data_IF_946131454556
#
_entry.id   IF_946131454556
#
_cell.length_a   1.000
_cell.length_b   1.000
_cell.length_c   1.000
_cell.angle_alpha   90.00
_cell.angle_beta   90.00
_cell.angle_gamma   90.00
#
_symmetry.space_group_name_H-M   'P 1'
#
loop_
_entity.id
_entity.type
_entity.pdbx_description
1 polymer ?
#
# COMPACT_ATOMS: atom_id res chain seq x y z
N UNK A 1 -43.35 -94.63 50.89
CA UNK A 1 -43.65 -93.67 49.38
C UNK A 1 -43.26 -92.43 49.36
N UNK A 2 -44.34 -91.98 50.16
CA UNK A 2 -44.38 -90.16 50.53
C UNK A 2 -42.89 -90.17 51.07
N UNK A 3 -42.33 -90.73 52.05
CA UNK A 3 -41.16 -89.81 52.62
C UNK A 3 -39.99 -89.72 51.28
N UNK A 4 -39.86 -90.55 50.62
CA UNK A 4 -39.01 -90.35 48.94
C UNK A 4 -39.12 -89.38 48.20
N UNK A 5 -40.28 -88.97 48.34
CA UNK A 5 -40.46 -88.05 47.62
C UNK A 5 -40.33 -86.88 47.79
N UNK A 6 -40.37 -86.94 49.63
CA UNK A 6 -39.75 -85.39 50.01
C UNK A 6 -38.05 -85.02 50.27
N UNK A 7 -37.51 -86.45 50.07
CA UNK A 7 -35.78 -86.74 50.02
C UNK A 7 -35.71 -85.93 48.67
N UNK A 8 -36.38 -86.65 47.72
CA UNK A 8 -35.86 -85.56 46.55
C UNK A 8 -36.27 -84.47 45.89
N UNK A 9 -37.16 -83.83 46.39
CA UNK A 9 -37.67 -82.87 46.19
C UNK A 9 -36.64 -81.71 46.83
N UNK A 10 -36.17 -81.94 48.00
CA UNK A 10 -35.53 -81.33 48.50
C UNK A 10 -33.93 -80.87 48.42
N UNK A 11 -33.24 -82.09 47.70
CA UNK A 11 -32.44 -82.05 46.98
C UNK A 11 -32.07 -81.61 45.42
N UNK A 12 -33.40 -81.54 44.91
CA UNK A 12 -33.71 -80.71 43.59
C UNK A 12 -34.00 -79.40 44.10
N UNK A 13 -34.69 -78.85 44.89
CA UNK A 13 -34.50 -77.30 45.59
C UNK A 13 -33.13 -76.94 45.89
N UNK A 14 -32.39 -77.66 46.54
CA UNK A 14 -30.98 -77.14 46.76
C UNK A 14 -30.16 -77.06 45.86
N UNK A 15 -29.87 -78.18 44.84
CA UNK A 15 -29.27 -78.03 43.53
C UNK A 15 -29.74 -76.70 42.63
N UNK A 16 -31.06 -76.40 42.59
CA UNK A 16 -31.96 -75.44 41.91
C UNK A 16 -31.22 -73.84 42.47
N UNK A 17 -31.25 -73.82 43.97
CA UNK A 17 -30.14 -72.68 44.37
C UNK A 17 -29.27 -72.65 44.07
N UNK A 18 -28.45 -73.29 44.30
CA UNK A 18 -27.08 -73.46 43.95
C UNK A 18 -26.75 -72.79 42.64
N UNK A 19 -27.90 -73.40 41.45
CA UNK A 19 -27.04 -73.14 39.58
C UNK A 19 -27.50 -71.89 39.47
N UNK A 20 -28.80 -71.42 40.96
CA UNK A 20 -28.78 -69.78 40.98
C UNK A 20 -27.81 -68.82 41.18
N UNK A 21 -27.27 -69.21 42.68
CA UNK A 21 -25.80 -68.59 42.85
C UNK A 21 -25.45 -68.56 42.09
N UNK A 22 -24.60 -69.50 41.47
CA UNK A 22 -23.15 -69.43 40.12
C UNK A 22 -23.65 -68.42 39.00
N UNK A 23 -24.84 -68.70 38.54
CA UNK A 23 -24.98 -67.95 37.71
C UNK A 23 -25.35 -66.70 37.86
N UNK A 24 -26.22 -66.46 38.96
CA UNK A 24 -25.80 -64.85 39.66
C UNK A 24 -24.30 -64.06 39.71
N UNK A 25 -23.60 -65.16 40.61
CA UNK A 25 -22.45 -65.31 40.99
C UNK A 25 -21.05 -64.69 39.16
N UNK A 26 -21.65 -65.52 38.20
CA UNK A 26 -20.86 -65.00 37.35
C UNK A 26 -21.10 -64.05 36.30
N UNK A 27 -22.73 -63.76 36.30
CA UNK A 27 -23.12 -62.67 35.53
C UNK A 27 -22.32 -61.31 36.32
N UNK A 28 -22.34 -61.57 37.54
CA UNK A 28 -21.57 -60.40 38.29
C UNK A 28 -20.22 -59.92 38.37
N UNK A 29 -19.32 -61.62 38.05
CA UNK A 29 -18.08 -61.60 37.71
C UNK A 29 -17.88 -61.06 36.23
N UNK A 30 -18.67 -61.41 35.32
CA UNK A 30 -18.90 -61.04 33.97
C UNK A 30 -18.99 -59.74 33.65
N UNK A 31 -20.38 -59.09 34.10
CA UNK A 31 -20.23 -57.55 34.74
C UNK A 31 -18.94 -56.88 35.21
N UNK A 32 -18.51 -57.17 35.89
CA UNK A 32 -16.76 -56.81 36.32
C UNK A 32 -16.20 -56.57 35.71
N UNK A 33 -15.72 -57.84 34.85
CA UNK A 33 -14.69 -57.83 34.27
C UNK A 33 -14.41 -57.69 32.90
N UNK A 34 -15.86 -57.26 32.12
CA UNK A 34 -15.64 -57.26 30.59
C UNK A 34 -16.73 -55.39 30.61
N UNK A 35 -17.84 -55.30 31.61
CA UNK A 35 -18.63 -54.28 30.92
C UNK A 35 -17.67 -53.21 31.60
N UNK A 36 -17.08 -52.95 33.06
CA UNK A 36 -16.63 -51.84 33.29
C UNK A 36 -15.13 -51.27 32.75
N UNK A 37 -14.26 -52.26 32.54
CA UNK A 37 -13.42 -51.96 31.91
C UNK A 37 -13.59 -51.44 30.03
N UNK A 38 -14.34 -51.54 29.33
CA UNK A 38 -15.39 -51.29 28.34
C UNK A 38 -15.48 -50.06 28.31
N UNK A 39 -16.69 -49.75 29.57
CA UNK A 39 -17.42 -48.79 29.53
C UNK A 39 -16.21 -47.51 29.86
N UNK A 40 -15.34 -47.26 30.45
CA UNK A 40 -13.86 -46.63 31.00
C UNK A 40 -13.47 -46.50 29.39
N UNK A 41 -13.27 -47.38 28.59
CA UNK A 41 -12.43 -47.16 27.76
C UNK A 41 -13.48 -46.43 26.33
N UNK A 42 -14.30 -46.29 26.51
CA UNK A 42 -15.64 -45.41 25.66
C UNK A 42 -15.54 -44.36 26.58
N UNK A 43 -15.48 -44.00 27.75
CA UNK A 43 -15.79 -42.75 28.13
C UNK A 43 -14.14 -41.73 27.80
N UNK A 44 -13.15 -42.39 27.99
CA UNK A 44 -12.27 -42.25 27.60
C UNK A 44 -11.57 -41.46 25.82
N UNK A 45 -12.29 -42.33 25.24
CA UNK A 45 -12.86 -42.13 23.23
C UNK A 45 -13.27 -40.73 23.35
N UNK A 46 -14.78 -40.75 24.07
CA UNK A 46 -15.49 -39.91 24.03
C UNK A 46 -15.16 -38.31 24.51
N UNK A 47 -14.13 -38.68 25.40
CA UNK A 47 -13.68 -37.14 25.94
C UNK A 47 -12.51 -36.76 25.13
N UNK A 48 -11.92 -37.81 24.54
CA UNK A 48 -11.16 -37.51 23.39
C UNK A 48 -11.36 -36.99 22.17
N UNK A 49 -12.53 -37.28 22.28
CA UNK A 49 -13.38 -36.95 21.11
C UNK A 49 -14.09 -35.61 20.94
N UNK A 50 -14.47 -35.21 22.86
CA UNK A 50 -14.61 -33.87 22.93
C UNK A 50 -13.76 -32.52 23.00
N UNK A 51 -12.19 -33.05 23.17
CA UNK A 51 -10.93 -32.12 22.96
C UNK A 51 -10.70 -32.14 24.43
N UNK A 52 -11.43 -33.07 25.59
CA UNK A 52 -10.48 -33.20 26.59
C UNK A 52 -9.82 -34.37 27.18
N UNK A 53 -8.64 -33.78 27.07
CA UNK A 53 -7.52 -34.13 26.78
C UNK A 53 -6.44 -34.47 28.23
N UNK A 54 -7.01 -34.07 29.04
CA UNK A 54 -6.31 -33.61 30.32
C UNK A 54 -6.76 -34.90 31.48
N UNK A 55 -7.52 -35.73 31.15
CA UNK A 55 -8.24 -36.75 32.02
C UNK A 55 -6.91 -37.97 32.38
N UNK A 56 -6.44 -38.44 33.06
CA UNK A 56 -5.44 -39.43 33.92
C UNK A 56 -6.64 -40.71 33.95
N UNK A 57 -5.90 -41.50 33.26
CA UNK A 57 -6.66 -42.98 33.72
C UNK A 57 -6.19 -43.59 34.93
N UNK A 58 -6.56 -44.42 35.66
CA UNK A 58 -6.17 -44.87 36.86
C UNK A 58 -5.93 -46.65 36.55
N UNK A 59 -4.78 -47.05 36.05
CA UNK A 59 -4.46 -48.31 35.15
C UNK A 59 -4.47 -49.48 36.38
N UNK A 60 -5.51 -49.81 37.36
CA UNK A 60 -5.36 -51.28 38.08
C UNK A 60 -5.66 -52.69 37.34
N UNK A 61 -5.60 -52.75 35.73
CA UNK A 61 -5.26 -54.04 35.48
C UNK A 61 -4.59 -54.32 34.45
N UNK A 62 -3.84 -55.51 34.86
CA UNK A 62 -2.09 -55.73 33.34
C UNK A 62 -3.10 -56.65 32.84
N UNK A 63 -3.98 -56.87 32.03
CA UNK A 63 -4.93 -57.71 31.04
C UNK A 63 -4.87 -56.89 30.12
N UNK A 64 -5.45 -57.33 29.20
CA UNK A 64 -5.83 -56.86 27.71
C UNK A 64 -6.54 -55.72 27.06
N UNK A 65 -7.50 -55.38 28.28
CA UNK A 65 -7.70 -54.20 28.57
C UNK A 65 -7.13 -53.12 29.38
N UNK A 66 -6.12 -53.70 30.25
CA UNK A 66 -5.31 -52.79 30.64
C UNK A 66 -4.30 -52.16 29.17
N UNK A 67 -3.83 -53.11 28.63
CA UNK A 67 -3.02 -52.78 27.16
C UNK A 67 -3.98 -51.33 26.28
N UNK A 68 -5.62 -51.42 26.37
CA UNK A 68 -6.22 -50.71 25.67
C UNK A 68 -6.43 -49.71 25.77
N UNK A 69 -6.59 -49.11 27.82
CA UNK A 69 -6.55 -47.98 27.70
C UNK A 69 -4.68 -47.15 27.77
N UNK A 70 -4.03 -48.15 28.03
CA UNK A 70 -2.86 -47.61 28.01
C UNK A 70 -2.46 -46.58 26.83
N UNK A 71 -2.92 -47.28 25.15
CA UNK A 71 -3.20 -47.33 24.33
C UNK A 71 -3.75 -45.90 24.00
N UNK A 72 -4.99 -45.66 24.29
CA UNK A 72 -5.52 -44.45 24.51
C UNK A 72 -5.45 -43.21 25.21
N UNK A 73 -4.47 -43.67 26.22
CA UNK A 73 -3.85 -42.60 26.97
C UNK A 73 -2.50 -41.84 26.27
N UNK A 74 -2.03 -43.08 25.67
CA UNK A 74 -0.75 -42.32 25.04
C UNK A 74 -0.87 -41.40 23.84
N UNK A 75 -1.94 -42.19 23.12
CA UNK A 75 -2.93 -41.28 22.01
C UNK A 75 -3.35 -40.13 22.54
N UNK A 76 -4.31 -39.84 23.92
CA UNK A 76 -4.67 -38.53 24.78
C UNK A 76 -3.23 -37.94 24.48
N UNK A 77 -2.50 -38.45 25.44
CA UNK A 77 -0.96 -37.51 25.48
C UNK A 77 -0.53 -36.79 24.51
N UNK A 78 0.27 -37.43 23.47
CA UNK A 78 0.28 -37.21 21.80
C UNK A 78 -0.30 -35.89 21.20
N UNK A 79 -1.81 -36.52 21.18
CA UNK A 79 -2.92 -35.36 20.84
C UNK A 79 -2.78 -34.02 21.35
N UNK A 80 -2.74 -34.14 23.41
CA UNK A 80 -2.25 -32.95 23.70
C UNK A 80 -1.16 -31.82 23.19
N UNK A 81 -0.32 -32.62 23.14
CA UNK A 81 1.22 -32.49 22.98
C UNK A 81 1.08 -31.94 21.47
N UNK A 82 0.56 -32.18 20.40
CA UNK A 82 0.59 -31.57 18.92
C UNK A 82 -0.49 -30.43 18.64
N UNK A 83 -1.70 -30.53 19.96
CA UNK A 83 -2.19 -29.53 19.92
C UNK A 83 -2.22 -28.15 20.88
N UNK A 84 -0.84 -28.70 21.37
CA UNK A 84 0.16 -27.76 22.63
C UNK A 84 0.87 -26.65 21.38
N UNK A 85 1.43 -27.64 20.69
CA UNK A 85 2.87 -27.25 19.88
C UNK A 85 2.04 -26.54 18.75
N UNK A 86 0.87 -26.74 17.62
CA UNK A 86 -0.18 -25.80 16.86
C UNK A 86 -0.41 -24.39 17.73
N UNK A 87 -1.11 -24.76 18.93
CA UNK A 87 -1.46 -23.22 19.58
C UNK A 87 -0.03 -22.33 19.73
N UNK A 88 1.24 -22.72 20.51
CA UNK A 88 2.10 -22.14 20.48
C UNK A 88 2.32 -21.14 18.84
N UNK A 89 2.63 -22.15 18.03
CA UNK A 89 3.42 -21.69 16.69
C UNK A 89 2.35 -20.81 16.22
N UNK A 90 0.87 -21.25 16.53
CA UNK A 90 0.18 -19.78 16.13
C UNK A 90 0.07 -18.92 16.64
N UNK A 91 -0.10 -19.02 17.68
CA UNK A 91 0.66 -18.07 18.78
C UNK A 91 1.20 -16.80 18.23
N UNK A 92 2.78 -17.56 18.37
CA UNK A 92 3.97 -16.78 17.64
C UNK A 92 3.46 -16.25 16.33
N UNK A 93 3.11 -16.67 15.27
CA UNK A 93 2.63 -16.25 14.04
C UNK A 93 1.76 -15.09 14.15
N UNK A 94 0.78 -15.29 14.80
CA UNK A 94 0.21 -14.27 15.10
C UNK A 94 0.61 -12.75 15.87
N UNK A 95 1.75 -13.42 16.89
CA UNK A 95 2.27 -11.98 17.45
C UNK A 95 3.41 -11.83 15.99
N UNK A 96 3.89 -12.28 15.20
CA UNK A 96 4.73 -11.24 14.08
C UNK A 96 4.14 -10.62 13.28
N UNK A 97 2.82 -11.47 12.44
CA UNK A 97 1.86 -10.64 12.07
C UNK A 97 1.07 -9.38 12.59
N UNK A 98 1.28 -9.44 13.67
CA UNK A 98 1.01 -8.03 14.28
C UNK A 98 1.82 -6.97 14.40
N UNK A 99 3.34 -7.59 14.21
CA UNK A 99 4.39 -6.66 14.25
C UNK A 99 4.51 -6.07 12.30
N UNK A 100 4.41 -7.25 11.81
CA UNK A 100 4.47 -6.83 10.33
C UNK A 100 3.59 -5.89 10.11
N UNK A 101 1.99 -5.62 10.39
CA UNK A 101 0.94 -4.97 10.12
C UNK A 101 1.65 -3.84 10.74
N UNK A 102 1.93 -3.53 12.08
CA UNK A 102 2.26 -2.43 12.59
C UNK A 102 3.94 -1.65 11.82
N UNK A 103 4.79 -2.39 11.22
CA UNK A 103 5.79 -1.45 10.74
C UNK A 103 5.09 -1.20 9.24
N UNK A 104 4.23 -2.37 8.48
CA UNK A 104 3.50 -1.51 7.25
C UNK A 104 2.73 -0.68 7.18
N UNK A 105 1.89 -0.08 8.51
CA UNK A 105 1.25 0.98 8.92
C UNK A 105 2.31 2.15 8.65
N UNK A 106 3.13 2.33 9.66
CA UNK A 106 4.18 3.63 10.02
C UNK A 106 4.97 3.49 8.47
N UNK A 107 5.12 2.60 7.36
CA UNK A 107 5.90 2.88 6.11
C UNK A 107 4.54 3.48 5.62
N UNK A 108 3.33 3.16 5.15
CA UNK A 108 2.14 3.74 4.83
C UNK A 108 2.21 5.01 4.80
N UNK A 109 2.12 5.56 6.46
CA UNK A 109 1.97 6.68 7.24
C UNK A 109 3.28 7.71 6.69
N UNK A 110 4.09 7.60 6.85
CA UNK A 110 5.52 7.94 6.36
C UNK A 110 5.44 8.31 4.42
N UNK A 111 5.18 7.02 3.79
CA UNK A 111 4.72 7.39 2.50
C UNK A 111 3.89 8.02 2.03
N UNK A 112 2.48 8.52 2.62
CA UNK A 112 1.39 9.51 2.70
C UNK A 112 2.36 10.47 2.77
N UNK A 113 2.76 10.83 3.66
CA UNK A 113 3.31 12.57 4.09
C UNK A 113 4.55 12.71 2.98
N UNK A 114 5.42 11.95 2.52
CA UNK A 114 6.12 12.16 1.41
C UNK A 114 5.74 12.50 0.06
N UNK A 115 4.54 11.80 -0.43
CA UNK A 115 3.33 12.02 -1.10
C UNK A 115 3.06 13.72 -1.08
N UNK A 116 2.89 13.44 0.19
CA UNK A 116 1.90 15.08 0.54
C UNK A 116 3.03 16.38 0.41
N UNK A 117 4.33 16.15 0.59
CA UNK A 117 5.04 16.62 0.35
C UNK A 117 5.53 17.19 -0.80
N UNK A 118 6.14 16.12 -1.81
CA UNK A 118 6.20 16.03 -3.16
C UNK A 118 5.08 16.95 -4.00
N UNK A 119 3.60 16.59 -3.76
CA UNK A 119 2.53 17.24 -3.72
C UNK A 119 2.68 18.82 -3.48
N UNK A 120 3.60 19.45 -2.44
CA UNK A 120 3.59 20.65 -2.31
C UNK A 120 4.35 21.57 -3.18
N UNK A 121 5.83 20.56 -3.45
CA UNK A 121 6.87 20.35 -4.63
C UNK A 121 6.54 20.85 -6.27
N UNK A 122 5.39 20.01 -5.88
CA UNK A 122 4.66 20.16 -7.85
C UNK A 122 3.68 21.48 -7.70
N UNK A 123 3.25 22.03 -6.58
CA UNK A 123 2.76 23.14 -6.77
C UNK A 123 3.38 24.15 -7.41
N UNK A 124 4.15 24.32 -6.39
CA UNK A 124 5.48 25.23 -6.40
C UNK A 124 5.80 25.89 -8.00
N UNK A 125 6.17 24.31 -8.76
CA UNK A 125 7.04 23.79 -9.97
C UNK A 125 5.93 24.47 -10.25
N UNK A 126 4.71 23.99 -10.48
CA UNK A 126 3.29 24.78 -11.42
C UNK A 126 3.39 26.85 -11.01
N UNK A 127 3.51 27.23 -10.02
CA UNK A 127 3.35 28.34 -9.85
C UNK A 127 4.56 29.00 -10.28
N UNK A 128 5.94 28.44 -10.44
CA UNK A 128 6.71 28.95 -10.89
C UNK A 128 7.08 28.95 -12.54
N UNK A 129 6.62 27.81 -13.55
CA UNK A 129 6.41 27.86 -14.41
C UNK A 129 4.91 29.19 -14.97
N UNK A 130 4.12 29.27 -14.32
CA UNK A 130 3.29 30.39 -14.21
C UNK A 130 3.80 32.04 -14.13
N UNK A 131 5.24 32.00 -13.41
CA UNK A 131 5.72 32.96 -12.97
C UNK A 131 6.40 33.67 -14.12
N UNK A 132 7.03 32.44 -15.04
CA UNK A 132 7.83 32.45 -15.94
C UNK A 132 6.98 32.61 -17.51
N UNK A 133 6.09 32.13 -17.74
CA UNK A 133 5.42 32.28 -18.65
C UNK A 133 4.58 34.04 -19.02
N UNK A 134 3.97 34.55 -17.92
CA UNK A 134 3.45 35.69 -17.76
C UNK A 134 4.35 36.96 -18.39
N UNK A 135 5.50 36.85 -18.06
CA UNK A 135 6.74 37.90 -18.87
C UNK A 135 6.76 37.46 -20.20
N UNK A 136 6.92 36.03 -20.38
CA UNK A 136 7.14 35.63 -22.29
C UNK A 136 6.09 36.25 -22.79
N UNK A 137 4.64 36.56 -22.11
CA UNK A 137 3.57 37.55 -23.11
C UNK A 137 3.80 38.25 -23.13
N UNK A 138 4.42 39.33 -21.88
CA UNK A 138 4.95 40.68 -22.36
C UNK A 138 6.20 40.92 -23.12
N UNK A 139 7.16 40.13 -22.91
CA UNK A 139 8.03 40.31 -23.67
C UNK A 139 8.00 39.86 -25.08
N UNK A 140 6.76 38.96 -25.70
CA UNK A 140 6.29 39.15 -27.07
C UNK A 140 5.63 40.36 -27.87
N UNK A 141 4.46 40.57 -27.09
CA UNK A 141 3.94 42.07 -26.93
C UNK A 141 4.83 43.11 -27.03
N UNK A 142 5.74 43.38 -26.22
CA UNK A 142 6.82 44.71 -26.52
C UNK A 142 7.71 44.70 -27.79
N UNK A 143 7.89 42.87 -28.36
CA UNK A 143 8.50 42.77 -29.57
C UNK A 143 8.02 42.93 -30.80
N UNK A 144 6.77 43.14 -30.42
CA UNK A 144 6.05 43.20 -31.93
C UNK A 144 5.73 44.83 -31.74
N UNK A 145 5.46 45.79 -30.42
CA UNK A 145 5.19 46.78 -30.43
C UNK A 145 7.19 47.61 -30.91
N UNK A 146 8.40 47.28 -30.72
CA UNK A 146 9.28 47.22 -31.16
C UNK A 146 9.69 47.28 -32.67
N UNK A 147 9.52 46.25 -33.35
CA UNK A 147 8.79 46.00 -34.83
C UNK A 147 8.67 47.16 -35.57
N UNK A 148 6.95 47.36 -34.90
CA UNK A 148 6.72 48.33 -35.09
C UNK A 148 6.94 49.65 -35.64
N UNK A 149 7.82 50.42 -33.87
CA UNK A 149 8.63 51.45 -34.02
C UNK A 149 9.71 51.23 -34.26
N UNK A 150 10.21 50.40 -34.85
CA UNK A 150 11.66 50.48 -36.68
C UNK A 150 10.91 50.84 -37.52
N UNK A 151 9.54 50.00 -38.04
CA UNK A 151 8.92 50.33 -38.87
C UNK A 151 9.03 51.81 -38.79
N UNK A 152 8.46 52.34 -38.43
CA UNK A 152 8.20 54.04 -37.92
C UNK A 152 10.03 54.43 -38.04
N UNK A 153 10.50 53.95 -37.56
CA UNK A 153 12.22 54.97 -37.70
C UNK A 153 12.51 54.72 -39.07
N UNK A 154 12.30 53.49 -39.86
CA UNK A 154 12.69 53.47 -41.33
C UNK A 154 12.23 54.24 -42.16
N UNK A 155 10.91 54.74 -41.60
CA UNK A 155 10.03 55.74 -42.64
C UNK A 155 10.73 57.07 -42.40
N UNK A 156 11.01 57.60 -41.19
CA UNK A 156 11.99 58.68 -40.84
C UNK A 156 13.08 58.84 -41.14
N UNK A 157 14.20 57.78 -41.30
CA UNK A 157 15.11 57.90 -41.82
C UNK A 157 15.80 58.19 -43.41
N UNK A 158 14.11 57.42 -44.04
CA UNK A 158 13.94 57.66 -45.29
C UNK A 158 13.48 59.06 -45.63
N UNK A 159 12.37 59.75 -44.99
CA UNK A 159 11.93 61.35 -45.43
C UNK A 159 13.05 62.32 -44.81
N UNK A 160 14.30 61.98 -43.74
CA UNK A 160 15.37 62.74 -43.45
C UNK A 160 16.29 62.41 -44.85
N UNK A 161 16.61 61.65 -45.13
CA UNK A 161 17.43 61.35 -46.34
C UNK A 161 17.19 61.87 -47.55
N UNK A 162 15.84 62.02 -47.84
CA UNK A 162 15.07 63.28 -49.32
C UNK A 162 15.03 64.22 -48.88
N UNK A 163 15.02 64.62 -47.61
CA UNK A 163 15.30 66.34 -47.21
C UNK A 163 16.82 66.49 -47.12
N UNK A 164 17.55 65.87 -46.78
CA UNK A 164 19.14 66.15 -47.12
C UNK A 164 19.63 66.08 -48.31
N UNK A 165 19.12 65.38 -49.73
CA UNK A 165 19.44 65.25 -50.86
C UNK A 165 19.11 66.74 -51.42
N UNK A 166 17.57 66.85 -51.03
CA UNK A 166 17.03 68.28 -51.36
C UNK A 166 17.84 69.59 -51.07
N UNK A 167 18.31 69.39 -49.60
CA UNK A 167 19.31 70.44 -48.90
C UNK A 167 20.27 70.91 -50.05
N UNK A 168 21.15 69.85 -50.25
CA UNK A 168 22.25 69.47 -50.94
C UNK A 168 22.01 70.14 -52.45
N UNK A 169 20.73 69.82 -53.09
CA UNK A 169 20.56 70.21 -54.27
C UNK A 169 20.08 71.88 -54.31
N UNK A 170 19.24 72.37 -52.92
CA UNK A 170 19.17 74.08 -52.58
C UNK A 170 20.92 74.52 -52.80
N UNK A 171 21.12 73.98 -52.13
CA UNK A 171 23.10 74.46 -51.42
C UNK A 171 23.44 74.58 -53.11
N UNK A 172 23.43 73.85 -53.65
CA UNK A 172 24.36 73.92 -55.03
C UNK A 172 23.27 74.28 -55.98
N UNK A 173 22.44 74.93 -56.07
CA UNK A 173 21.63 76.42 -56.54
C UNK A 173 22.25 77.30 -56.16
N UNK A 174 22.07 77.61 -54.32
CA UNK A 174 22.42 79.00 -54.27
C UNK A 174 23.83 79.29 -54.02
N UNK A 175 24.37 78.49 -54.62
CA UNK A 175 26.10 78.73 -55.24
C UNK A 175 26.22 78.94 -56.37
N UNK A 176 25.54 78.49 -56.88
CA UNK A 176 25.67 78.93 -58.14
C UNK A 176 25.14 80.47 -59.08
N UNK A 177 23.59 80.45 -57.58
CA UNK A 177 23.43 82.16 -57.79
C UNK A 177 24.34 82.85 -57.08
N UNK A 178 25.11 83.05 -56.12
CA UNK A 178 25.86 83.57 -55.58
C UNK A 178 27.08 84.14 -56.71
N UNK A 179 27.78 83.17 -57.79
CA UNK A 179 28.36 82.92 -58.14
C UNK A 179 27.90 83.75 -59.59
N UNK A 180 26.48 83.43 -59.93
CA UNK A 180 26.18 84.72 -60.83
C UNK A 180 26.25 86.23 -60.30
N UNK A 181 25.70 86.13 -59.44
CA UNK A 181 25.49 87.72 -58.81
C UNK A 181 27.06 88.18 -58.62
N UNK A 182 27.96 87.69 -58.38
CA UNK A 182 29.54 87.77 -58.07
C UNK A 182 29.57 88.50 -59.54
N UNK A 183 29.42 87.56 -60.57
CA UNK A 183 29.67 88.16 -62.22
C UNK A 183 29.08 88.76 -62.45
N UNK A 184 27.73 89.28 -62.02
CA UNK A 184 26.98 90.39 -62.43
C UNK A 184 27.73 91.90 -61.47
N UNK A 185 28.26 91.60 -59.99
CA UNK A 185 28.41 92.59 -59.26
C UNK A 185 29.77 93.00 -60.26
N UNK A 186 30.74 92.19 -60.53
CA UNK A 186 32.25 92.40 -61.27
C UNK A 186 31.58 93.13 -62.28
N UNK A 187 30.91 93.09 -63.42
CA UNK A 187 30.28 93.69 -64.75
C UNK A 187 29.84 95.17 -64.23
N UNK A 188 28.68 95.13 -62.97
CA UNK A 188 28.83 96.77 -62.84
C UNK A 188 29.64 97.12 -62.41
N UNK A 189 30.65 96.59 -61.48
CA UNK A 189 31.85 97.18 -61.29
C UNK A 189 32.57 97.85 -62.16
N UNK A 190 32.75 97.24 -63.15
CA UNK A 190 33.57 97.42 -64.70
C UNK A 190 32.79 98.71 -65.27
N UNK A 191 31.72 98.72 -65.12
CA UNK A 191 31.10 99.99 -66.21
C UNK A 191 31.25 100.95 -65.26
N UNK A 192 30.83 101.04 -63.94
CA UNK A 192 31.33 102.65 -63.05
C UNK A 192 32.79 102.74 -63.14
N UNK A 193 33.40 102.00 -63.44
CA UNK A 193 35.09 102.46 -63.27
C UNK A 193 35.03 103.39 -64.75
N UNK A 194 34.34 103.47 -65.96
CA UNK A 194 34.34 104.22 -66.93
C UNK A 194 34.06 105.24 -66.49
N UNK A 195 33.05 105.47 -65.85
CA UNK A 195 32.64 106.46 -65.41
C UNK A 195 33.26 107.43 -64.34
N UNK A 196 34.58 106.71 -63.65
CA UNK A 196 35.47 107.40 -62.69
C UNK A 196 36.48 108.22 -63.47
N UNK A 197 35.93 109.63 -63.91
CA UNK A 197 37.42 110.50 -64.32
C UNK A 197 37.21 110.97 -63.41
#
# INVERSE_FOLDING_TARGET
>A
MAEQRQGTLRIASVVVVVIVLLLAGGALMLTRSIQRPLTQAIQVADRIAAGDLSTRVQLTQADEFGHLLRALERMAQQLSSVVGEVAQRSAAAAREIKTLIGASVERVESGAGLVTQTGAVMEEIVSSVKRVTDPIGEIASAATEQRDGIAQVNVAVSNLDQMTQQNAALVEQSAAAAQSLREQAQRLAEVVSVFKV
#
